data_IF_911806637471
#
_entry.id   IF_911806637471
#
_cell.length_a   1.000
_cell.length_b   1.000
_cell.length_c   1.000
_cell.angle_alpha   90.00
_cell.angle_beta   90.00
_cell.angle_gamma   90.00
#
_symmetry.space_group_name_H-M   'P 1'
#
loop_
_entity.id
_entity.type
_entity.pdbx_description
1 polymer ?
#
# COMPACT_ATOMS: atom_id res chain seq x y z
N UNK A 1 11.51 15.02 -14.30
CA UNK A 1 10.59 13.79 -14.28
C UNK A 1 9.72 14.20 -12.69
N UNK A 2 8.50 13.82 -13.07
CA UNK A 2 7.98 13.76 -11.68
C UNK A 2 8.07 12.65 -10.73
N UNK A 3 8.52 12.97 -9.57
CA UNK A 3 8.81 11.87 -8.33
C UNK A 3 7.85 11.07 -7.39
N UNK A 4 7.74 10.40 -7.33
CA UNK A 4 6.52 9.33 -6.38
C UNK A 4 7.24 9.49 -4.63
N UNK A 5 6.84 10.14 -3.57
CA UNK A 5 7.24 9.87 -2.58
C UNK A 5 6.50 8.39 -2.09
N UNK A 6 7.53 7.41 -2.16
CA UNK A 6 6.91 5.98 -1.41
C UNK A 6 6.96 5.91 0.12
N UNK A 7 5.89 5.65 1.16
CA UNK A 7 5.79 5.79 2.59
C UNK A 7 7.08 5.16 2.77
N UNK A 8 8.01 5.77 4.21
CA UNK A 8 9.20 5.04 4.52
C UNK A 8 8.45 4.24 5.42
N UNK A 9 7.49 4.01 6.48
CA UNK A 9 6.42 3.30 6.90
C UNK A 9 5.60 2.77 6.86
N UNK A 10 4.84 1.50 7.04
CA UNK A 10 3.26 0.52 6.78
C UNK A 10 3.03 0.69 7.88
N UNK A 11 2.36 1.28 8.75
CA UNK A 11 1.42 0.71 9.99
C UNK A 11 2.43 0.96 10.60
N UNK A 12 3.82 1.59 10.93
CA UNK A 12 4.77 1.55 11.84
C UNK A 12 5.91 0.49 11.50
N UNK A 13 5.58 -0.01 10.24
CA UNK A 13 6.49 -1.68 9.96
C UNK A 13 7.47 -1.07 8.70
N UNK A 14 8.68 -1.12 8.89
CA UNK A 14 10.13 -0.88 7.92
C UNK A 14 10.27 -2.13 7.12
N UNK A 15 9.96 -2.07 5.81
CA UNK A 15 10.23 -3.13 4.96
C UNK A 15 11.52 -2.91 3.82
N UNK A 16 12.45 -3.40 3.89
CA UNK A 16 13.62 -3.02 3.54
C UNK A 16 14.10 -4.16 2.32
N UNK A 17 13.85 -4.06 1.31
CA UNK A 17 14.47 -4.77 -0.10
C UNK A 17 15.44 -4.71 -0.46
N UNK A 18 16.60 -6.37 -0.05
CA UNK A 18 17.83 -6.14 -0.29
C UNK A 18 18.44 -6.55 -2.31
N UNK A 19 19.39 -5.77 -2.20
CA UNK A 19 19.75 -5.52 -3.08
C UNK A 19 20.52 -6.56 -3.81
N UNK A 20 20.59 -7.94 -4.94
CA UNK A 20 21.49 -8.34 -5.17
C UNK A 20 22.64 -7.69 -5.70
N UNK A 21 22.51 -6.54 -6.97
CA UNK A 21 23.73 -5.88 -7.27
C UNK A 21 23.79 -4.32 -6.87
N UNK A 22 24.95 -4.44 -6.07
CA UNK A 22 25.26 -3.28 -5.21
C UNK A 22 26.59 -2.42 -6.45
N UNK A 23 26.61 -1.40 -6.58
CA UNK A 23 27.46 -0.50 -7.06
C UNK A 23 28.59 -0.36 -6.00
N UNK A 24 29.55 -0.80 -5.20
CA UNK A 24 30.56 -0.87 -4.45
C UNK A 24 31.55 0.55 -4.86
N UNK A 25 31.60 1.43 -5.59
CA UNK A 25 32.14 2.33 -5.84
C UNK A 25 31.08 3.57 -5.40
N UNK A 26 29.89 3.69 -5.23
CA UNK A 26 29.19 4.52 -4.37
C UNK A 26 28.86 4.34 -3.09
N UNK A 27 28.87 2.91 -2.40
CA UNK A 27 28.60 2.71 -1.35
C UNK A 27 29.93 2.91 -0.29
N UNK A 28 30.94 2.38 -0.98
CA UNK A 28 32.39 2.45 -0.33
C UNK A 28 32.88 4.22 -0.05
N UNK A 29 31.96 5.10 -0.89
CA UNK A 29 32.01 6.76 -0.89
C UNK A 29 31.25 6.86 1.00
N UNK A 30 30.33 6.23 1.53
CA UNK A 30 29.21 6.29 2.48
C UNK A 30 30.30 6.28 3.47
N UNK A 31 29.51 6.97 4.94
CA UNK A 31 30.62 6.20 6.10
C UNK A 31 29.55 4.68 6.49
N UNK A 32 30.00 3.80 7.16
CA UNK A 32 29.46 3.00 8.04
C UNK A 32 27.84 2.51 8.39
N UNK A 33 27.49 2.03 7.78
CA UNK A 33 25.60 1.74 8.31
C UNK A 33 25.12 3.38 8.15
N UNK A 34 24.93 3.60 6.84
CA UNK A 34 24.27 5.20 6.91
C UNK A 34 23.01 4.88 6.18
N UNK A 35 21.77 5.68 6.60
CA UNK A 35 20.31 5.85 5.87
C UNK A 35 20.46 6.60 4.99
N UNK A 36 20.30 6.80 3.43
CA UNK A 36 20.28 7.97 2.81
C UNK A 36 19.33 7.72 1.79
N UNK A 37 18.94 9.02 1.40
CA UNK A 37 17.80 9.38 0.69
C UNK A 37 18.13 8.49 -1.14
N UNK A 38 17.49 8.08 -1.73
CA UNK A 38 17.07 7.29 -2.41
C UNK A 38 16.52 7.87 -3.69
N UNK A 39 16.55 7.21 -5.02
CA UNK A 39 15.28 7.58 -6.16
C UNK A 39 15.54 6.11 -6.89
N UNK A 40 14.30 5.92 -7.29
CA UNK A 40 14.26 4.26 -7.96
C UNK A 40 13.79 4.53 -9.28
N UNK A 41 14.86 4.59 -10.57
CA UNK A 41 14.58 5.21 -12.06
C UNK A 41 14.43 4.29 -13.03
N UNK A 42 13.63 4.02 -13.55
CA UNK A 42 13.19 2.76 -14.64
C UNK A 42 14.24 2.23 -15.09
N UNK A 43 14.78 1.21 -15.25
CA UNK A 43 16.02 0.82 -16.31
C UNK A 43 15.42 0.06 -17.22
N UNK A 44 15.00 0.74 -18.36
CA UNK A 44 14.29 0.17 -19.75
C UNK A 44 15.17 -0.88 -20.39
N UNK A 45 16.53 -1.54 -20.23
CA UNK A 45 17.12 -2.47 -20.28
C UNK A 45 16.98 -3.98 -20.12
N UNK A 46 16.93 -3.36 -18.53
CA UNK A 46 16.49 -4.89 -17.59
C UNK A 46 15.44 -4.87 -17.17
N UNK A 47 14.12 -4.38 -17.64
CA UNK A 47 13.23 -4.22 -17.00
C UNK A 47 12.62 -4.24 -15.23
N UNK A 48 14.01 -3.65 -14.50
CA UNK A 48 14.39 -3.12 -13.13
C UNK A 48 14.05 -1.67 -12.78
N UNK A 49 14.58 -1.55 -11.59
CA UNK A 49 15.18 -0.06 -11.61
C UNK A 49 16.35 -0.23 -11.01
N UNK A 50 16.98 1.01 -11.63
CA UNK A 50 17.98 1.71 -11.12
C UNK A 50 18.30 2.67 -9.70
N UNK A 51 18.53 2.22 -8.91
CA UNK A 51 18.68 2.75 -7.80
C UNK A 51 19.93 3.79 -7.10
N UNK A 52 19.63 5.24 -7.29
CA UNK A 52 20.43 6.14 -7.00
C UNK A 52 20.41 7.08 -6.39
N UNK A 53 21.50 7.24 -5.60
CA UNK A 53 21.61 8.37 -4.44
C UNK A 53 22.30 9.48 -4.94
N UNK A 54 22.39 10.84 -4.00
CA UNK A 54 23.24 11.93 -4.67
C UNK A 54 24.94 11.71 -4.63
N UNK A 55 24.70 10.81 -4.68
CA UNK A 55 26.58 10.40 -4.76
C UNK A 55 26.78 9.34 -5.64
N UNK A 56 25.65 9.13 -6.32
CA UNK A 56 25.99 8.20 -7.90
C UNK A 56 24.76 6.88 -7.49
N UNK A 57 24.88 5.80 -8.64
CA UNK A 57 24.20 4.67 -8.26
C UNK A 57 24.47 3.67 -7.45
N UNK A 58 24.09 3.83 -6.44
CA UNK A 58 23.94 2.70 -4.85
C UNK A 58 23.79 1.15 -5.54
N UNK A 59 23.02 0.81 -6.50
CA UNK A 59 22.47 -0.72 -7.06
C UNK A 59 21.65 -0.97 -8.00
N UNK A 60 20.50 -1.55 -8.27
CA UNK A 60 19.58 -1.59 -9.57
C UNK A 60 18.93 -3.46 -8.36
N UNK A 61 17.61 -3.05 -8.74
CA UNK A 61 16.78 -4.14 -8.53
C UNK A 61 16.97 -4.45 -9.76
N UNK A 62 16.69 -5.95 -10.36
CA UNK A 62 16.26 -6.51 -11.16
C UNK A 62 15.17 -6.61 -11.23
N UNK A 63 14.41 -7.15 -12.77
CA UNK A 63 13.39 -7.87 -12.99
C UNK A 63 12.91 -8.51 -12.29
N UNK A 64 13.71 -9.57 -11.62
CA UNK A 64 12.87 -10.69 -10.91
C UNK A 64 12.37 -10.11 -9.41
N UNK A 65 13.87 -9.40 -8.92
CA UNK A 65 13.60 -8.36 -7.83
C UNK A 65 12.04 -7.80 -7.67
N UNK A 66 12.10 -6.83 -8.70
CA UNK A 66 10.83 -5.96 -9.25
C UNK A 66 9.50 -6.85 -9.26
N UNK A 67 9.74 -8.04 -9.69
CA UNK A 67 8.25 -9.10 -10.03
C UNK A 67 7.95 -8.85 -8.41
N UNK A 68 8.15 -8.86 -7.56
CA UNK A 68 7.63 -8.84 -5.92
C UNK A 68 6.83 -8.01 -5.79
N UNK A 69 7.58 -6.96 -6.66
CA UNK A 69 6.51 -5.33 -6.49
C UNK A 69 5.70 -4.84 -7.47
N UNK A 70 4.49 -5.78 -8.08
CA UNK A 70 3.81 -5.47 -8.89
C UNK A 70 3.28 -3.86 -9.50
N UNK A 71 2.87 -3.21 -8.14
CA UNK A 71 2.29 -1.80 -8.18
C UNK A 71 3.16 -1.44 -8.81
N UNK A 72 4.55 -1.64 -8.98
CA UNK A 72 6.09 -0.77 -9.07
C UNK A 72 5.75 -0.09 -10.59
N UNK A 73 4.76 -1.12 -11.45
CA UNK A 73 4.84 -1.04 -12.43
C UNK A 73 3.85 0.21 -13.41
N UNK A 74 3.16 0.47 -12.42
CA UNK A 74 2.00 1.51 -12.51
C UNK A 74 3.35 2.95 -12.55
N UNK A 75 4.44 2.99 -11.93
CA UNK A 75 5.23 4.11 -11.88
C UNK A 75 6.01 4.24 -13.01
N UNK A 76 6.51 2.94 -13.23
CA UNK A 76 7.43 2.85 -14.41
C UNK A 76 6.73 2.94 -15.72
N UNK A 77 5.32 2.34 -16.17
CA UNK A 77 4.41 2.82 -17.25
C UNK A 77 4.01 4.46 -17.32
N UNK A 78 3.82 5.24 -16.02
CA UNK A 78 3.87 6.92 -16.26
C UNK A 78 4.73 7.58 -16.36
N UNK A 79 6.05 6.46 -16.49
CA UNK A 79 7.47 7.14 -16.59
C UNK A 79 8.08 8.21 -15.12
N UNK A 80 6.86 7.70 -14.29
CA UNK A 80 7.69 8.19 -13.04
C UNK A 80 8.75 8.33 -12.39
N UNK A 81 9.84 8.60 -11.41
CA UNK A 81 10.70 8.29 -10.64
C UNK A 81 9.73 7.74 -9.37
N UNK A 82 10.70 6.94 -8.29
CA UNK A 82 9.99 7.02 -6.83
C UNK A 82 11.10 7.23 -5.69
N UNK A 83 10.78 8.18 -5.25
CA UNK A 83 11.90 7.96 -4.08
C UNK A 83 11.91 7.30 -2.98
N UNK A 84 12.33 7.37 -1.98
CA UNK A 84 12.28 6.68 -0.42
C UNK A 84 13.79 6.62 0.26
N UNK A 85 14.20 6.06 1.03
CA UNK A 85 15.16 5.90 1.73
C UNK A 85 16.18 4.26 1.50
N UNK A 86 17.30 4.49 1.63
CA UNK A 86 18.08 2.87 1.76
C UNK A 86 18.88 3.06 3.24
N UNK A 87 19.20 1.98 3.66
CA UNK A 87 20.19 1.33 4.77
C UNK A 87 21.61 0.94 3.83
N UNK A 88 22.42 1.34 3.81
CA UNK A 88 23.85 1.20 2.93
C UNK A 88 24.54 0.75 4.26
N UNK A 89 25.43 -0.25 3.68
CA UNK A 89 26.03 -1.12 4.95
C UNK A 89 27.39 -2.17 3.96
N UNK A 90 28.49 -1.08 4.08
CA UNK A 90 29.57 -1.86 3.14
C UNK A 90 29.16 -1.99 1.44
N UNK A 91 28.82 -3.27 1.33
CA UNK A 91 28.42 -4.20 0.30
C UNK A 91 27.18 -4.54 0.27
N UNK A 92 26.15 -4.32 1.26
CA UNK A 92 25.07 -4.38 1.55
C UNK A 92 23.99 -2.86 1.34
N UNK A 93 22.97 -3.12 0.60
CA UNK A 93 21.92 -2.01 0.30
C UNK A 93 20.78 -2.93 0.79
N UNK A 94 20.43 -1.94 1.34
CA UNK A 94 18.45 -2.13 1.56
C UNK A 94 18.01 -1.02 1.12
N UNK A 95 16.74 -1.64 0.74
CA UNK A 95 16.07 -0.05 -0.04
C UNK A 95 14.07 -0.51 0.67
N UNK A 96 14.02 0.63 1.28
CA UNK A 96 12.91 0.75 1.73
C UNK A 96 11.52 0.73 0.72
N UNK A 97 11.21 -0.44 0.71
CA UNK A 97 10.11 -0.25 -0.60
C UNK A 97 8.57 -0.52 0.43
N UNK A 98 8.79 -1.37 1.16
CA UNK A 98 7.10 -1.50 1.73
C UNK A 98 6.76 -2.85 1.39
N UNK A 99 5.98 -3.60 1.79
CA UNK A 99 5.25 -4.86 1.30
C UNK A 99 4.08 -4.44 0.51
N UNK A 100 4.63 -5.56 -0.40
CA UNK A 100 3.48 -5.91 -1.62
C UNK A 100 2.38 -6.37 -0.74
N UNK A 101 1.18 -5.90 -1.88
CA UNK A 101 0.82 -4.76 -2.74
C UNK A 101 0.29 -3.48 -2.22
N UNK A 102 1.07 -2.49 -1.31
CA UNK A 102 0.96 -1.30 -0.61
C UNK A 102 1.82 -0.47 -0.74
N UNK A 103 2.67 -0.28 -1.85
CA UNK A 103 3.70 0.67 -2.05
C UNK A 103 3.19 2.17 -2.88
N UNK A 104 1.44 1.80 -3.56
CA UNK A 104 1.15 2.86 -4.74
C UNK A 104 -0.18 2.64 -4.15
N UNK A 105 -0.68 3.97 -3.80
CA UNK A 105 -2.17 3.69 -3.55
C UNK A 105 -3.05 3.65 -4.89
N UNK A 106 -4.34 3.29 -5.03
CA UNK A 106 -5.10 3.20 -5.96
C UNK A 106 -5.79 4.25 -6.60
N UNK A 107 -6.07 5.29 -5.40
CA UNK A 107 -6.89 6.45 -5.94
C UNK A 107 -5.91 7.44 -5.88
N UNK A 108 -5.72 8.67 -6.40
CA UNK A 108 -4.87 10.13 -5.65
C UNK A 108 -5.23 10.40 -4.51
N UNK A 109 -4.10 11.45 -4.33
CA UNK A 109 -4.40 12.10 -2.72
C UNK A 109 -5.46 13.16 -3.08
N UNK A 110 -6.42 12.94 -2.37
CA UNK A 110 -7.82 14.11 -2.51
C UNK A 110 -6.67 15.67 -2.62
N UNK A 111 -7.48 16.33 -3.80
CA UNK A 111 -6.84 18.05 -3.85
C UNK A 111 -6.96 18.97 -2.42
N UNK A 112 -6.47 19.72 -2.07
CA UNK A 112 -6.07 20.64 -1.52
C UNK A 112 -5.84 19.91 0.38
N UNK A 113 -5.95 18.58 0.31
CA UNK A 113 -5.55 17.94 1.20
C UNK A 113 -3.99 17.51 2.24
N UNK A 114 -4.03 18.13 3.73
CA UNK A 114 -2.50 17.71 3.83
C UNK A 114 -1.94 16.05 3.79
N UNK A 115 -1.12 15.79 3.78
CA UNK A 115 -0.91 14.16 4.17
C UNK A 115 0.08 13.45 5.17
N UNK A 116 -0.90 13.01 5.89
CA UNK A 116 -0.26 12.54 7.49
C UNK A 116 1.26 11.73 7.26
N UNK A 117 1.87 12.10 8.10
CA UNK A 117 3.11 10.95 7.92
C UNK A 117 2.18 9.55 8.88
N UNK A 118 2.66 8.16 7.87
CA UNK A 118 3.03 7.09 8.41
C UNK A 118 3.27 6.84 9.83
N UNK A 119 3.29 5.87 10.50
CA UNK A 119 3.78 4.99 11.85
C UNK A 119 3.04 4.37 12.82
N UNK A 120 1.87 4.49 12.88
CA UNK A 120 1.25 3.49 13.45
C UNK A 120 -0.44 3.06 13.06
N UNK A 121 -0.80 1.70 13.34
CA UNK A 121 -2.04 1.41 12.76
C UNK A 121 -3.18 2.25 13.39
N UNK A 122 -4.11 2.35 12.77
CA UNK A 122 -5.24 2.37 13.43
C UNK A 122 -6.50 2.16 13.11
N UNK A 123 -6.92 0.87 13.53
CA UNK A 123 -8.12 0.36 12.79
C UNK A 123 -9.30 0.77 12.63
N UNK A 124 -10.21 0.40 11.35
CA UNK A 124 -11.39 1.21 11.18
C UNK A 124 -12.52 0.38 11.12
N UNK A 125 -13.35 0.80 11.91
CA UNK A 125 -14.62 -0.12 12.06
C UNK A 125 -15.42 0.27 10.75
N UNK A 126 -15.58 -0.25 9.96
CA UNK A 126 -16.03 -0.54 8.66
C UNK A 126 -17.53 -1.23 8.73
N UNK A 127 -18.13 -1.77 9.79
CA UNK A 127 -19.24 -2.02 10.24
C UNK A 127 -20.46 -1.29 10.05
N UNK A 128 -20.42 -0.02 10.25
CA UNK A 128 -21.18 0.81 10.65
C UNK A 128 -21.22 2.13 9.38
N UNK A 129 -20.55 1.90 8.10
CA UNK A 129 -20.72 2.34 6.91
C UNK A 129 -22.08 2.02 6.11
N UNK A 130 -22.75 3.26 5.85
CA UNK A 130 -24.04 3.02 4.77
C UNK A 130 -23.04 2.94 3.35
N UNK A 131 -22.31 3.51 3.12
CA UNK A 131 -22.20 3.93 1.60
C UNK A 131 -21.07 2.57 0.98
N UNK A 132 -19.99 1.97 1.83
CA UNK A 132 -19.31 0.61 0.94
C UNK A 132 -19.65 -0.38 1.75
N UNK A 133 -20.21 -1.30 1.34
CA UNK A 133 -20.70 -2.55 2.07
C UNK A 133 -18.83 -3.65 2.30
N UNK A 134 -19.13 -4.40 3.38
CA UNK A 134 -17.97 -5.22 3.46
C UNK A 134 -17.95 -6.11 2.50
N UNK A 135 -18.67 -6.31 1.34
CA UNK A 135 -18.25 -7.08 0.19
C UNK A 135 -17.42 -6.37 -0.92
N UNK A 136 -17.75 -5.16 -0.46
CA UNK A 136 -17.18 -3.90 -1.47
C UNK A 136 -15.62 -3.89 -0.85
N UNK A 137 -15.38 -3.98 0.25
CA UNK A 137 -13.98 -4.05 0.62
C UNK A 137 -13.58 -5.12 0.91
N UNK A 138 -13.96 -6.64 0.61
CA UNK A 138 -13.36 -7.50 0.07
C UNK A 138 -13.05 -7.59 -0.54
N UNK A 139 -13.73 -7.19 -1.71
CA UNK A 139 -13.73 -7.19 -3.34
C UNK A 139 -12.25 -6.59 -3.38
N UNK A 140 -11.86 -5.47 -3.00
CA UNK A 140 -10.62 -4.77 -2.77
C UNK A 140 -9.30 -5.54 -2.83
N UNK A 141 -10.05 -6.16 -1.98
CA UNK A 141 -8.75 -7.43 -1.66
C UNK A 141 -7.26 -6.52 -0.74
N UNK A 142 -6.37 -7.14 -1.17
CA UNK A 142 -4.54 -6.50 -0.64
C UNK A 142 -4.44 -4.71 -0.93
N UNK A 143 -4.70 -3.94 -0.76
CA UNK A 143 -4.54 -2.68 -1.66
C UNK A 143 -3.80 -1.13 -0.26
N UNK A 144 -3.56 -0.02 -1.00
CA UNK A 144 -3.00 1.09 -0.30
C UNK A 144 -4.26 1.68 -1.04
N UNK A 145 -4.52 2.78 -0.21
CA UNK A 145 -5.86 4.10 -0.74
C UNK A 145 -5.50 5.45 0.00
N UNK A 146 -5.94 6.70 -0.47
CA UNK A 146 -5.74 7.84 0.17
C UNK A 146 -6.96 7.98 0.73
N UNK A 147 -7.29 8.46 2.24
CA UNK A 147 -8.50 8.64 2.83
C UNK A 147 -8.69 10.11 3.24
N UNK A 148 -9.64 10.61 3.67
CA UNK A 148 -9.90 11.89 4.31
C UNK A 148 -10.25 11.57 5.49
N UNK A 149 -10.28 12.44 6.64
CA UNK A 149 -10.86 12.65 7.68
C UNK A 149 -12.11 13.83 7.84
N UNK A 150 -12.95 13.20 8.80
CA UNK A 150 -13.68 14.30 8.58
C UNK A 150 -14.66 14.02 10.33
N UNK A 151 -14.74 15.64 11.03
CA UNK A 151 -15.19 15.10 12.48
C UNK A 151 -16.83 15.77 12.30
N UNK A 152 -17.52 14.71 12.52
CA UNK A 152 -18.91 14.36 12.75
C UNK A 152 -19.23 13.83 13.99
N UNK A 153 -20.52 15.01 14.64
CA UNK A 153 -21.08 14.64 15.63
C UNK A 153 -20.04 14.06 17.12
N UNK A 154 -19.03 14.36 16.89
CA UNK A 154 -18.20 13.80 18.44
C UNK A 154 -17.12 12.41 17.80
N UNK A 155 -17.65 12.29 16.56
CA UNK A 155 -16.90 10.84 16.19
C UNK A 155 -15.69 11.31 15.20
N UNK A 156 -14.72 10.60 14.39
CA UNK A 156 -14.44 10.50 13.05
C UNK A 156 -14.40 9.28 12.52
N UNK A 157 -15.12 10.59 11.37
CA UNK A 157 -15.52 9.57 10.03
C UNK A 157 -14.56 9.58 9.00
N UNK A 158 -13.85 8.53 8.37
CA UNK A 158 -12.65 8.56 7.26
C UNK A 158 -14.01 8.02 5.79
N UNK A 159 -13.31 8.66 5.10
CA UNK A 159 -13.93 8.76 3.74
C UNK A 159 -13.21 8.42 2.80
N UNK A 160 -13.80 7.79 1.52
CA UNK A 160 -12.60 7.80 0.51
C UNK A 160 -13.60 7.81 -0.88
N UNK A 161 -12.73 8.87 -1.89
CA UNK A 161 -13.87 9.29 -3.03
C UNK A 161 -15.49 9.72 -2.65
N UNK A 162 -15.58 10.34 -1.27
CA UNK A 162 -16.70 11.28 -0.74
C UNK A 162 -17.76 10.10 -0.54
N UNK A 163 -17.38 8.75 -0.19
CA UNK A 163 -17.77 7.51 0.31
C UNK A 163 -17.36 7.49 1.32
N UNK A 164 -18.78 6.73 2.49
CA UNK A 164 -18.24 6.53 4.07
C UNK A 164 -17.50 5.28 3.89
N UNK A 165 -16.02 5.04 4.43
CA UNK A 165 -15.61 3.78 4.52
C UNK A 165 -15.79 3.58 6.31
N UNK A 166 -15.84 3.64 6.99
CA UNK A 166 -15.96 3.83 8.35
C UNK A 166 -15.45 4.69 9.27
N UNK A 167 -15.75 4.00 10.65
CA UNK A 167 -15.31 4.85 12.02
C UNK A 167 -13.96 4.85 12.18
N UNK A 168 -13.12 5.71 13.02
CA UNK A 168 -12.02 5.85 13.38
C UNK A 168 -12.05 5.32 15.18
N UNK A 169 -13.20 6.23 15.59
CA UNK A 169 -13.05 6.38 16.65
C UNK A 169 -14.33 7.45 17.42
N UNK A 170 -13.90 7.46 18.95
CA UNK A 170 -14.68 8.99 19.31
C UNK A 170 -13.68 9.78 19.36
N UNK A 171 -13.80 11.45 18.44
CA UNK A 171 -12.83 12.35 18.93
C UNK A 171 -12.06 12.68 20.10
N UNK A 172 -12.57 12.46 21.07
CA UNK A 172 -11.76 12.48 22.11
C UNK A 172 -10.64 11.58 22.47
N UNK A 173 -10.49 10.55 21.72
CA UNK A 173 -9.27 9.44 21.98
C UNK A 173 -8.32 10.29 20.68
N UNK A 174 -8.89 11.07 19.65
CA UNK A 174 -7.94 11.59 18.66
C UNK A 174 -7.46 13.18 18.82
N UNK A 175 -7.85 13.61 19.97
CA UNK A 175 -7.41 14.86 19.94
C UNK A 175 -6.53 15.91 18.92
N UNK A 176 -5.34 15.15 18.79
CA UNK A 176 -4.42 15.89 17.73
C UNK A 176 -5.09 16.09 16.68
N UNK A 177 -5.30 14.78 16.03
CA UNK A 177 -5.84 14.63 14.70
C UNK A 177 -7.41 15.56 14.63
N UNK A 178 -7.75 15.67 15.85
CA UNK A 178 -9.34 16.49 15.82
C UNK A 178 -9.05 18.21 15.65
N UNK A 179 -7.33 18.50 16.59
CA UNK A 179 -7.01 20.34 16.36
C UNK A 179 -6.15 20.28 14.83
N UNK A 180 -5.88 18.94 14.14
CA UNK A 180 -5.53 19.46 12.90
C UNK A 180 -6.47 19.58 11.66
N UNK A 181 -7.37 18.67 12.00
CA UNK A 181 -9.07 18.59 11.34
C UNK A 181 -9.48 20.29 11.37
N UNK A 182 -9.37 21.24 12.43
CA UNK A 182 -9.72 22.42 12.40
C UNK A 182 -9.12 23.18 11.75
N UNK A 183 -7.65 22.99 11.41
CA UNK A 183 -6.78 23.93 10.49
C UNK A 183 -6.76 23.50 8.95
N UNK A 184 -6.83 22.09 8.60
CA UNK A 184 -6.76 22.02 7.12
C UNK A 184 -7.51 21.02 6.78
N UNK A 185 -7.85 20.44 5.45
CA UNK A 185 -8.65 18.91 5.63
C UNK A 185 -6.99 17.99 5.40
N UNK A 186 -6.86 16.77 5.71
CA UNK A 186 -6.42 15.78 6.31
C UNK A 186 -6.37 14.67 5.46
N UNK A 187 -5.44 14.04 4.48
CA UNK A 187 -5.82 12.66 3.93
C UNK A 187 -4.47 11.83 4.50
N UNK A 188 -4.81 10.18 5.01
CA UNK A 188 -4.05 9.66 5.39
C UNK A 188 -3.79 8.67 4.18
N UNK A 189 -3.05 7.46 4.39
CA UNK A 189 -2.89 6.31 3.23
C UNK A 189 -3.49 5.47 4.43
N UNK A 190 -4.50 4.63 4.32
CA UNK A 190 -4.81 3.65 4.58
C UNK A 190 -4.76 1.75 3.50
N UNK A 191 -4.46 1.18 4.25
CA UNK A 191 -4.16 -0.21 3.94
C UNK A 191 -5.74 -1.39 4.07
N UNK A 192 -5.41 -1.65 3.05
CA UNK A 192 -6.33 -2.71 3.17
C UNK A 192 -6.13 -3.97 3.26
N UNK A 193 -6.33 -5.30 3.82
CA UNK A 193 -6.17 -6.68 3.77
C UNK A 193 -7.19 -7.44 4.39
N UNK A 194 -7.64 -8.61 3.56
CA UNK A 194 -8.40 -9.56 4.07
C UNK A 194 -9.85 -8.79 5.17
N UNK A 195 -10.11 -7.91 3.94
CA UNK A 195 -11.65 -7.13 4.82
C UNK A 195 -11.37 -6.32 5.48
N UNK A 196 -10.25 -6.36 6.35
CA UNK A 196 -9.99 -5.39 7.31
C UNK A 196 -9.35 -3.98 7.02
N UNK A 197 -9.70 -2.47 7.23
CA UNK A 197 -9.31 -1.64 6.68
C UNK A 197 -8.34 -0.47 8.36
N UNK A 198 -7.47 -0.13 7.77
CA UNK A 198 -5.89 0.56 8.85
C UNK A 198 -5.85 1.84 8.25
N UNK A 199 -5.93 2.78 9.26
CA UNK A 199 -5.50 4.49 8.56
C UNK A 199 -3.96 4.54 9.11
N UNK A 200 -3.35 5.08 8.74
CA UNK A 200 -1.67 4.92 9.23
C UNK A 200 -1.88 6.76 9.42
N UNK A 201 -1.46 6.68 11.34
CA UNK A 201 -1.15 7.55 11.88
C UNK A 201 0.27 8.02 12.26
N UNK A 202 0.55 9.17 12.29
CA UNK A 202 2.30 9.40 12.76
C UNK A 202 2.29 9.06 14.00
N UNK A 203 3.21 8.62 14.39
CA UNK A 203 4.26 7.71 15.42
C UNK A 203 4.49 9.34 16.23
N UNK A 204 5.36 10.18 15.74
CA UNK A 204 6.07 11.51 15.99
C UNK A 204 5.11 12.72 16.05
N UNK A 205 4.94 12.65 17.28
CA UNK A 205 4.34 14.17 17.17
C UNK A 205 5.43 15.07 16.81
N UNK A 206 6.42 15.51 16.31
CA UNK A 206 7.33 15.85 15.75
C UNK A 206 7.43 16.44 14.34
N UNK A 207 6.88 15.09 13.88
CA UNK A 207 6.89 14.52 12.03
C UNK A 207 5.66 14.34 11.69
N UNK A 208 4.48 15.20 11.77
CA UNK A 208 2.90 14.91 11.25
C UNK A 208 3.10 14.42 9.95
N UNK A 209 3.82 15.23 9.07
CA UNK A 209 2.99 15.38 7.94
C UNK A 209 4.20 14.75 6.70
N UNK A 210 3.87 14.00 5.67
CA UNK A 210 4.76 13.48 4.58
C UNK A 210 4.07 14.51 3.26
N UNK A 211 4.95 14.28 2.44
CA UNK A 211 5.51 14.99 1.09
C UNK A 211 3.96 14.58 0.46
N UNK A 212 3.49 15.90 -0.26
CA UNK A 212 2.03 15.28 -1.57
C UNK A 212 2.57 14.45 -2.32
N UNK A 213 1.02 13.68 -2.47
CA UNK A 213 1.58 12.73 -3.48
C UNK A 213 1.35 13.37 -5.01
N UNK A 214 2.44 13.16 -6.15
CA UNK A 214 1.34 13.64 -7.63
C UNK A 214 0.65 12.07 -7.78
N UNK A 215 -0.53 12.81 -8.83
CA UNK A 215 -1.19 11.78 -9.61
C UNK A 215 -0.59 11.16 -10.62
N UNK A 216 -1.29 10.01 -10.32
CA UNK A 216 -0.95 8.96 -11.18
C UNK A 216 -1.95 9.20 -12.54
N UNK A 217 -1.25 8.93 -13.65
CA UNK A 217 -2.30 8.58 -15.28
C UNK A 217 -2.80 7.69 -14.75
N UNK A 218 -4.12 7.44 -14.26
CA UNK A 218 -5.19 5.86 -14.50
C UNK A 218 -5.00 5.48 -15.47
N UNK A 219 -4.76 4.49 -15.31
CA UNK A 219 -4.65 2.94 -16.49
C UNK A 219 -5.95 2.78 -16.85
N UNK A 220 -6.81 2.75 -15.88
CA UNK A 220 -8.44 2.38 -15.83
C UNK A 220 -9.68 3.87 -15.26
N UNK A 221 -10.53 4.14 -16.07
CA UNK A 221 -11.33 4.91 -15.50
C UNK A 221 -12.49 4.37 -14.24
N UNK A 222 -12.05 2.80 -13.83
CA UNK A 222 -12.84 2.23 -12.90
C UNK A 222 -12.77 3.00 -11.82
N UNK A 223 -14.26 2.88 -11.24
CA UNK A 223 -14.30 3.67 -9.68
C UNK A 223 -13.59 2.79 -8.87
N UNK A 224 -12.68 3.20 -7.68
CA UNK A 224 -12.36 2.68 -6.80
C UNK A 224 -12.60 1.78 -6.23
N UNK A 225 -14.03 2.24 -5.85
CA UNK A 225 -14.96 0.80 -4.95
C UNK A 225 -15.83 0.37 -6.05
N UNK A 226 -15.48 -0.81 -5.97
CA UNK A 226 -16.44 -1.75 -6.92
C UNK A 226 -17.99 -1.57 -6.53
N UNK A 227 -19.07 -1.90 -7.38
CA UNK A 227 -19.98 -2.08 -7.82
C UNK A 227 -20.32 -3.13 -6.92
N UNK A 228 -21.90 -2.51 -5.70
CA UNK A 228 -22.19 -4.04 -4.76
C UNK A 228 -22.66 -4.89 -5.99
N UNK A 229 -22.35 -6.37 -5.44
CA UNK A 229 -22.97 -7.30 -5.92
C UNK A 229 -24.53 -7.33 -5.33
N UNK A 230 -25.17 -7.51 -6.45
CA UNK A 230 -26.57 -8.17 -6.30
C UNK A 230 -27.08 -8.49 -5.30
N UNK A 231 -27.90 -8.15 -4.03
CA UNK A 231 -28.38 -9.17 -3.49
C UNK A 231 -29.22 -10.37 -3.75
N UNK A 232 -29.28 -10.95 -3.67
CA UNK A 232 -29.92 -12.57 -4.40
C UNK A 232 -30.94 -12.29 -3.83
N UNK A 233 -32.36 -11.79 -4.40
CA UNK A 233 -33.36 -11.51 -4.05
C UNK A 233 -34.41 -10.23 -4.30
N UNK A 234 -33.89 -9.18 -4.83
CA UNK A 234 -34.57 -8.26 -5.78
C UNK A 234 -34.25 -8.28 -7.55
N UNK A 235 -33.19 -8.87 -7.98
CA UNK A 235 -33.64 -8.86 -10.03
C UNK A 235 -33.32 -9.61 -10.37
N UNK A 236 -33.97 -11.00 -10.16
CA UNK A 236 -33.91 -11.83 -10.58
C UNK A 236 -34.95 -12.95 -11.55
N UNK A 237 -35.97 -11.87 -11.03
CA UNK A 237 -36.98 -12.52 -11.79
C UNK A 237 -37.24 -12.14 -13.03
N UNK A 238 -36.95 -10.20 -13.13
CA UNK A 238 -37.25 -9.84 -14.52
C UNK A 238 -35.72 -10.31 -15.64
N UNK A 239 -34.09 -10.55 -15.15
CA UNK A 239 -33.24 -11.20 -15.90
C UNK A 239 -33.33 -12.46 -16.88
N UNK A 240 -34.14 -13.48 -15.75
CA UNK A 240 -34.00 -15.01 -16.22
C UNK A 240 -34.85 -15.24 -17.37
N UNK A 241 -35.47 -13.98 -18.34
CA UNK A 241 -36.22 -14.17 -19.46
C UNK A 241 -35.76 -13.99 -20.82
N UNK A 242 -34.48 -13.87 -20.82
CA UNK A 242 -33.65 -13.35 -21.96
C UNK A 242 -32.10 -14.26 -22.01
N UNK A 243 -32.01 -14.80 -21.54
CA UNK A 243 -30.92 -16.15 -21.58
C UNK A 243 -31.09 -17.09 -23.16
N UNK A 244 -30.64 -16.49 -24.11
CA UNK A 244 -30.74 -17.57 -25.65
C UNK A 244 -29.33 -18.80 -25.21
N UNK A 245 -29.53 -19.81 -24.98
CA UNK A 245 -28.65 -20.51 -25.11
C UNK A 245 -27.30 -20.88 -26.53
N UNK A 246 -27.76 -20.44 -27.57
CA UNK A 246 -27.28 -20.29 -28.70
C UNK A 246 -25.84 -19.81 -28.98
N UNK A 247 -25.17 -18.89 -27.69
CA UNK A 247 -24.06 -18.17 -28.39
C UNK A 247 -22.81 -18.79 -27.80
N UNK A 248 -22.86 -19.68 -27.07
CA UNK A 248 -21.54 -19.92 -26.70
C UNK A 248 -21.50 -21.43 -27.05
N UNK A 249 -21.05 -21.75 -28.88
CA UNK A 249 -20.00 -22.79 -29.55
C UNK A 249 -19.03 -22.32 -29.80
N UNK A 250 -17.58 -22.90 -29.15
CA UNK A 250 -16.20 -22.50 -29.36
C UNK A 250 -15.63 -21.72 -29.22
N UNK A 251 -14.30 -21.93 -28.63
CA UNK A 251 -13.12 -22.65 -29.10
C UNK A 251 -12.13 -22.83 -27.74
N UNK A 252 -11.45 -23.68 -28.34
CA UNK A 252 -10.23 -25.15 -27.68
C UNK A 252 -9.24 -24.42 -27.37
N UNK A 253 -8.20 -24.56 -26.09
CA UNK A 253 -7.38 -25.16 -25.83
C UNK A 253 -5.77 -24.27 -25.97
N UNK A 254 -5.29 -24.03 -24.47
CA UNK A 254 -3.60 -24.05 -24.65
C UNK A 254 -3.15 -24.59 -23.67
N UNK A 255 -2.27 -25.23 -23.15
CA UNK A 255 -1.66 -25.60 -21.85
C UNK A 255 -0.44 -25.29 -21.85
N UNK A 256 0.43 -25.14 -20.81
CA UNK A 256 1.56 -24.90 -20.70
C UNK A 256 2.29 -25.87 -19.92
N UNK A 257 3.23 -25.98 -20.28
CA UNK A 257 3.96 -26.95 -18.85
C UNK A 257 4.60 -26.29 -18.20
N UNK A 258 4.60 -26.81 -16.59
CA UNK A 258 5.29 -26.71 -15.38
C UNK A 258 6.76 -27.20 -15.26
N UNK A 259 7.82 -26.05 -15.38
CA UNK A 259 9.37 -26.68 -15.06
C UNK A 259 9.30 -26.46 -13.71
N UNK A 260 9.79 -27.40 -12.55
CA UNK A 260 10.56 -27.94 -11.72
C UNK A 260 11.85 -27.61 -12.12
N UNK A 261 12.40 -26.37 -10.99
CA UNK A 261 14.27 -26.84 -10.90
C UNK A 261 14.61 -25.76 -9.61
N UNK A 262 14.44 -26.30 -8.45
CA UNK A 262 15.80 -25.50 -7.72
C UNK A 262 15.55 -24.52 -6.78
N UNK A 263 16.39 -23.76 -5.59
CA UNK A 263 16.81 -25.14 -4.59
C UNK A 263 16.40 -23.73 -3.46
N UNK A 264 16.57 -24.26 -2.48
CA UNK A 264 15.97 -23.43 -0.95
C UNK A 264 16.55 -22.07 -0.87
N UNK A 265 15.50 -21.08 -0.70
CA UNK A 265 15.84 -20.18 0.00
C UNK A 265 16.37 -19.35 1.08
N UNK A 266 17.17 -19.02 1.27
CA UNK A 266 17.65 -18.52 2.60
C UNK A 266 15.96 -17.69 3.33
N UNK A 267 15.62 -18.37 5.03
CA UNK A 267 14.79 -17.64 5.29
C UNK A 267 14.60 -16.44 5.52
N UNK A 268 14.18 -15.83 5.00
CA UNK A 268 13.74 -14.05 5.63
C UNK A 268 12.03 -14.75 5.40
N UNK A 269 11.59 -13.53 6.10
CA UNK A 269 9.81 -13.59 6.63
C UNK A 269 9.09 -12.87 5.23
N UNK A 270 9.30 -13.80 4.37
CA UNK A 270 8.30 -13.57 2.93
C UNK A 270 7.20 -13.74 3.34
N UNK A 271 6.20 -13.59 4.03
CA UNK A 271 5.21 -13.08 5.05
C UNK A 271 4.21 -12.34 3.91
N UNK A 272 3.45 -12.89 3.17
CA UNK A 272 2.40 -12.14 2.38
C UNK A 272 1.45 -10.80 3.01
N UNK A 273 1.65 -9.55 2.47
CA UNK A 273 1.30 -8.30 3.55
C UNK A 273 0.04 -8.95 4.38
N UNK A 274 -1.05 -9.70 3.11
CA UNK A 274 -2.30 -10.15 4.49
C UNK A 274 -1.43 -10.77 5.70
N UNK A 275 -0.83 -12.00 5.87
CA UNK A 275 -0.19 -12.12 7.16
C UNK A 275 0.62 -11.07 7.98
N UNK A 276 1.10 -10.40 7.54
CA UNK A 276 1.73 -9.15 8.56
C UNK A 276 1.26 -8.76 8.77
N UNK A 277 -0.49 -8.00 8.20
CA UNK A 277 -1.43 -7.04 8.42
C UNK A 277 -2.24 -7.51 9.32
N UNK A 278 -2.75 -9.16 9.38
CA UNK A 278 -3.33 -9.68 10.67
C UNK A 278 -2.36 -9.58 11.84
N UNK A 279 -0.98 -10.42 11.84
CA UNK A 279 -0.08 -9.75 12.57
C UNK A 279 -0.21 -8.86 13.87
N UNK A 280 -0.63 -7.50 13.02
CA UNK A 280 -0.69 -6.23 14.00
C UNK A 280 -2.01 -5.88 14.30
N UNK A 281 -2.56 -6.85 13.87
CA UNK A 281 -4.33 -6.87 14.80
C UNK A 281 -3.81 -7.84 15.93
N UNK A 282 -3.51 -9.09 15.64
CA UNK A 282 -3.03 -9.91 16.73
C UNK A 282 -2.24 -9.39 17.53
N UNK A 283 -3.43 -8.71 19.11
CA UNK A 283 -3.04 -8.00 19.91
C UNK A 283 -2.47 -9.29 21.09
N UNK A 284 -1.08 -9.04 21.50
CA UNK A 284 -0.80 -9.99 22.66
C UNK A 284 -1.40 -10.74 23.45
N UNK A 285 -1.99 -12.09 23.31
CA UNK A 285 -2.03 -12.75 24.25
C UNK A 285 -0.64 -13.25 24.82
N UNK A 286 -0.36 -12.44 25.62
CA UNK A 286 0.34 -12.58 26.81
C UNK A 286 -0.05 -13.16 27.88
N UNK A 287 -0.16 -14.82 27.68
CA UNK A 287 -0.51 -15.64 28.72
C UNK A 287 -0.54 -15.20 30.56
N UNK A 288 -1.68 -14.66 31.11
CA UNK A 288 -1.07 -14.73 32.62
C UNK A 288 -0.40 -15.05 33.07
N UNK A 289 0.69 -14.84 33.92
CA UNK A 289 1.76 -15.82 34.71
C UNK A 289 0.39 -16.20 35.87
N UNK A 290 1.18 -17.39 35.71
CA UNK A 290 1.04 -18.61 36.49
C UNK A 290 1.80 -18.29 37.98
N UNK A 291 0.71 -18.01 38.59
CA UNK A 291 0.56 -17.75 39.91
C UNK A 291 0.72 -19.32 40.99
N UNK A 292 1.46 -20.12 40.88
CA UNK A 292 2.10 -21.15 42.20
C UNK A 292 3.11 -21.30 42.36
#
# INVERSE_FOLDING_TARGET
MSDYPLPAHHLGVEHLAVLDYVCLSATLALPAQTQIPVTLEADNRTGGWRVRSMFGTVGWLTAEEAAEFPDMERLRSAGMTASTTAVVDLDDVAVNLGLAPWHIARNDQPEGTVLLAGGVAAGLDTSMSSDVQSSQIEALGTACVFVQFHHVAGSIVVTVDDAVLGLLGQATDFELLTQLLAQAPIAARAYIADGMVAVDLPADPNNLFAPSVPSLPSLFDAPLIPTPLPTPGEDTEDAMLSFDPSEYLESTEATKPKSQRFLTTPQFDDQPATEAFEALFRKHDLGKPDED
#
